data_IF_378564616202
#
_entry.id   IF_378564616202
#
_cell.length_a   1.000
_cell.length_b   1.000
_cell.length_c   1.000
_cell.angle_alpha   90.00
_cell.angle_beta   90.00
_cell.angle_gamma   90.00
#
_symmetry.space_group_name_H-M   'P 1'
#
loop_
_entity.id
_entity.type
_entity.pdbx_description
1 polymer ?
#
# COMPACT_ATOMS: atom_id res chain seq x y z
N UNK A 1 20.58 -11.21 -9.27
CA UNK A 1 19.86 -9.71 -9.37
C UNK A 1 18.52 -10.54 -10.50
N UNK A 2 17.15 -10.94 -9.92
CA UNK A 2 16.40 -11.59 -10.83
C UNK A 2 15.96 -10.09 -11.70
N UNK A 3 16.13 -10.37 -13.15
CA UNK A 3 15.05 -9.72 -13.56
C UNK A 3 13.51 -10.10 -13.13
N UNK A 4 12.94 -9.63 -12.37
CA UNK A 4 11.29 -9.58 -12.00
C UNK A 4 10.73 -9.81 -13.42
N UNK A 5 10.53 -10.45 -14.63
CA UNK A 5 9.68 -11.00 -15.29
C UNK A 5 8.63 -10.65 -15.50
N UNK A 6 7.90 -9.59 -14.70
CA UNK A 6 6.64 -9.55 -14.82
C UNK A 6 5.84 -9.28 -16.66
N UNK A 7 5.15 -10.55 -16.89
CA UNK A 7 4.98 -10.65 -18.33
C UNK A 7 4.31 -9.56 -18.58
N UNK A 8 4.80 -9.02 -19.50
CA UNK A 8 4.07 -8.00 -21.02
C UNK A 8 3.81 -8.58 -22.06
N UNK A 9 3.32 -10.09 -21.65
CA UNK A 9 3.16 -10.77 -22.63
C UNK A 9 1.85 -11.12 -22.58
N UNK A 10 0.31 -10.70 -22.70
CA UNK A 10 -0.86 -10.82 -23.59
C UNK A 10 -1.58 -9.61 -24.00
N UNK A 11 -0.77 -9.82 -25.45
CA UNK A 11 -2.27 -9.86 -26.39
C UNK A 11 -2.46 -8.48 -26.64
N UNK A 12 -2.09 -7.95 -28.13
CA UNK A 12 -2.24 -7.01 -29.09
C UNK A 12 -3.97 -7.66 -29.50
N UNK A 13 -4.80 -7.49 -29.83
CA UNK A 13 -5.92 -7.58 -30.63
C UNK A 13 -7.07 -8.33 -30.81
N UNK A 14 -8.06 -7.59 -30.04
CA UNK A 14 -9.45 -8.23 -29.55
C UNK A 14 -10.29 -8.37 -28.64
N UNK A 15 -10.39 -7.40 -27.67
CA UNK A 15 -11.61 -7.33 -27.07
C UNK A 15 -12.25 -7.99 -25.90
N UNK A 16 -11.30 -7.72 -24.54
CA UNK A 16 -11.85 -8.01 -23.93
C UNK A 16 -10.71 -7.99 -22.43
N UNK A 17 -9.98 -6.98 -22.67
CA UNK A 17 -8.68 -6.90 -20.87
C UNK A 17 -9.18 -5.94 -20.23
N UNK A 18 -9.79 -6.73 -18.93
CA UNK A 18 -10.43 -6.03 -18.16
C UNK A 18 -9.56 -5.18 -17.67
N UNK A 19 -9.66 -3.48 -17.84
CA UNK A 19 -8.88 -2.41 -17.38
C UNK A 19 -8.34 -2.71 -15.84
N UNK A 20 -7.43 -2.94 -15.72
CA UNK A 20 -6.13 -2.57 -14.32
C UNK A 20 -6.85 -1.52 -13.88
N UNK A 21 -7.02 -1.96 -12.88
CA UNK A 21 -7.88 -0.79 -11.66
C UNK A 21 -6.98 0.08 -11.55
N UNK A 22 -7.72 1.69 -11.42
CA UNK A 22 -6.95 2.82 -11.91
C UNK A 22 -5.67 2.91 -10.50
N UNK A 23 -6.00 2.91 -9.58
CA UNK A 23 -5.16 2.61 -8.37
C UNK A 23 -3.83 1.92 -8.52
N UNK A 24 -4.32 0.60 -9.12
CA UNK A 24 -2.74 -0.27 -9.61
C UNK A 24 -1.78 0.36 -10.83
N UNK A 25 -2.41 1.31 -11.68
CA UNK A 25 -1.51 1.89 -12.77
C UNK A 25 -1.42 2.93 -11.78
N UNK A 26 -1.46 4.07 -11.10
CA UNK A 26 -0.84 4.78 -10.29
C UNK A 26 0.70 4.58 -9.70
N UNK A 27 0.35 3.28 -9.19
CA UNK A 27 2.08 2.91 -8.16
C UNK A 27 2.44 1.80 -8.69
N UNK A 28 2.11 1.73 -10.43
CA UNK A 28 2.96 -0.06 -10.75
C UNK A 28 2.70 -1.04 -10.17
N UNK A 29 1.46 -1.58 -9.45
CA UNK A 29 0.67 -2.32 -8.97
C UNK A 29 0.84 -2.07 -6.63
N UNK A 30 1.61 -1.47 -6.56
CA UNK A 30 1.61 -1.21 -5.14
C UNK A 30 0.75 -0.19 -4.79
N UNK A 31 -0.41 -0.61 -3.30
CA UNK A 31 -1.35 0.06 -2.67
C UNK A 31 -0.60 0.48 -1.75
N UNK A 32 -0.77 1.96 -1.43
CA UNK A 32 -0.08 2.93 -0.50
C UNK A 32 -0.80 2.49 0.82
N UNK A 33 -0.26 2.68 1.97
CA UNK A 33 -0.96 2.56 3.14
C UNK A 33 0.12 3.45 3.82
N UNK A 34 -0.76 4.60 4.44
CA UNK A 34 -0.07 5.56 5.74
C UNK A 34 0.04 4.84 6.77
N UNK A 35 1.18 5.15 7.73
CA UNK A 35 1.43 4.61 8.79
C UNK A 35 2.23 5.37 9.62
N UNK A 36 1.78 5.30 10.61
CA UNK A 36 2.33 6.10 11.88
C UNK A 36 2.30 5.33 13.41
N UNK A 37 3.83 5.38 13.48
CA UNK A 37 3.94 4.97 15.09
C UNK A 37 4.15 5.48 16.04
N UNK A 38 3.85 5.06 17.42
CA UNK A 38 4.77 5.71 19.02
C UNK A 38 5.61 4.75 19.82
N UNK A 39 7.23 5.23 19.53
CA UNK A 39 7.89 4.28 20.01
C UNK A 39 8.36 4.76 21.30
N UNK A 40 8.89 4.08 22.35
CA UNK A 40 9.57 3.86 23.47
C UNK A 40 10.96 4.13 23.84
N UNK A 41 11.15 4.70 22.10
CA UNK A 41 12.75 5.60 21.69
C UNK A 41 12.78 5.31 20.82
N UNK A 42 14.14 5.92 20.49
CA UNK A 42 14.77 6.10 18.87
C UNK A 42 15.17 4.85 17.96
N UNK A 43 15.72 3.52 18.87
CA UNK A 43 16.22 2.60 18.30
C UNK A 43 15.53 1.59 18.42
N UNK A 44 14.61 1.24 16.89
CA UNK A 44 13.95 0.38 16.41
C UNK A 44 13.94 -1.10 16.77
N UNK A 45 15.29 -1.25 17.22
CA UNK A 45 15.98 -2.72 17.00
C UNK A 45 15.84 -3.10 18.94
N UNK A 46 15.61 -1.73 19.94
CA UNK A 46 15.25 -2.47 21.10
C UNK A 46 14.36 -1.82 21.76
N UNK A 47 13.99 -0.98 21.15
CA UNK A 47 12.97 0.43 21.76
C UNK A 47 11.54 -0.51 21.34
N UNK A 48 10.45 -0.44 22.56
CA UNK A 48 9.34 -0.80 22.09
C UNK A 48 8.24 -0.46 21.39
N UNK A 49 7.69 -1.16 20.41
CA UNK A 49 6.50 -0.19 19.88
C UNK A 49 5.27 -0.06 20.73
N UNK A 50 4.67 1.08 20.80
CA UNK A 50 3.63 1.50 21.69
C UNK A 50 2.53 1.90 21.10
N UNK A 51 2.12 2.14 20.28
CA UNK A 51 0.74 2.86 19.09
C UNK A 51 1.35 2.39 18.01
N UNK A 52 -0.01 2.13 17.02
CA UNK A 52 0.70 2.04 15.42
C UNK A 52 -1.04 2.71 14.82
N UNK A 53 -0.77 3.25 13.50
CA UNK A 53 -2.05 4.16 12.94
C UNK A 53 -1.80 3.33 11.71
N UNK A 54 -2.50 2.80 11.08
CA UNK A 54 -2.65 2.65 9.59
C UNK A 54 -3.63 2.89 8.73
N UNK A 55 -3.39 3.53 7.73
CA UNK A 55 -4.58 4.49 6.55
C UNK A 55 -4.57 3.62 5.29
N UNK A 56 -5.38 2.90 4.68
CA UNK A 56 -5.63 2.89 3.13
C UNK A 56 -5.38 3.94 2.16
N UNK A 57 -5.20 3.57 1.05
CA UNK A 57 -5.23 4.48 0.41
C UNK A 57 -5.96 4.09 -0.89
N UNK A 58 -7.58 5.20 -1.02
CA UNK A 58 -8.46 5.17 -1.85
C UNK A 58 -8.26 5.39 -3.27
N UNK A 59 -8.83 5.89 -4.00
CA UNK A 59 -9.19 6.59 -5.35
C UNK A 59 -10.05 6.70 -6.00
N UNK A 60 -11.01 7.66 -6.17
CA UNK A 60 -11.95 8.17 -6.44
C UNK A 60 -11.98 7.87 -8.57
N UNK A 61 -13.20 7.81 -9.23
CA UNK A 61 -13.31 7.83 -10.46
C UNK A 61 -12.88 8.98 -11.11
N UNK A 62 -12.41 10.18 -10.46
CA UNK A 62 -11.43 11.23 -11.12
C UNK A 62 -10.15 11.06 -11.05
N UNK A 63 -9.18 10.11 -10.18
CA UNK A 63 -8.54 9.76 -10.10
C UNK A 63 -7.48 10.68 -8.93
N UNK A 64 -8.30 11.08 -7.74
CA UNK A 64 -7.94 11.88 -6.19
C UNK A 64 -8.13 10.60 -5.51
N UNK A 65 -6.60 10.79 -4.84
CA UNK A 65 -6.62 9.94 -3.75
C UNK A 65 -7.34 10.78 -2.54
N UNK A 66 -7.86 9.48 -2.01
CA UNK A 66 -8.55 9.46 -0.19
C UNK A 66 -7.98 8.85 0.62
N UNK A 67 -8.06 8.90 2.18
CA UNK A 67 -7.93 8.13 3.09
C UNK A 67 -9.09 7.32 3.06
N UNK A 68 -8.97 5.74 3.11
CA UNK A 68 -10.31 4.82 3.11
C UNK A 68 -10.10 4.38 4.47
N UNK A 69 -9.50 3.15 4.71
CA UNK A 69 -9.36 2.55 5.82
C UNK A 69 -8.62 2.45 6.84
N UNK A 70 -9.59 3.12 8.22
CA UNK A 70 -7.86 3.43 9.39
C UNK A 70 -8.31 2.34 10.53
N UNK A 71 -7.30 2.48 11.13
CA UNK A 71 -6.87 1.19 11.68
C UNK A 71 -6.01 1.71 12.43
N UNK A 72 -5.90 1.27 14.01
CA UNK A 72 -5.25 2.21 15.45
C UNK A 72 -5.51 0.94 16.29
N UNK A 73 -4.52 0.77 16.85
CA UNK A 73 -4.00 -0.12 18.21
C UNK A 73 -2.76 0.43 19.00
N UNK A 74 -3.41 0.32 20.43
CA UNK A 74 -2.15 0.16 21.66
C UNK A 74 -1.46 -1.01 21.30
N UNK A 75 -0.39 -1.04 22.09
CA UNK A 75 0.61 -2.32 21.20
C UNK A 75 1.42 -2.32 22.90
N UNK A 76 1.23 -3.73 23.28
CA UNK A 76 1.70 -4.31 24.70
C UNK A 76 3.69 -4.21 24.52
N UNK A 77 4.35 -3.37 24.94
CA UNK A 77 5.64 -3.54 25.08
C UNK A 77 6.35 -5.06 25.31
N UNK A 78 7.57 -5.00 24.40
CA UNK A 78 8.02 -6.12 24.00
C UNK A 78 9.97 -6.05 24.27
#
# INVERSE_FOLDING_TARGET
MSEDHFDDEHEGHGGGGGSRHPMAARFRGYLPVVVDVETGGFNSATDALLEIAAVTIGMDERGFVFPEHTYFFRVEPF
#
